data_IF_239899517069
#
_entry.id   IF_239899517069
#
_cell.length_a   1.000
_cell.length_b   1.000
_cell.length_c   1.000
_cell.angle_alpha   90.00
_cell.angle_beta   90.00
_cell.angle_gamma   90.00
#
_symmetry.space_group_name_H-M   'P 1'
#
loop_
_entity.id
_entity.type
_entity.pdbx_description
1 polymer ?
#
# COMPACT_ATOMS: atom_id res chain seq x y z
N UNK A 1 -42.25 -9.44 -26.23
CA UNK A 1 -41.99 -8.56 -24.94
C UNK A 1 -40.85 -9.77 -24.46
N UNK A 2 -41.17 -11.29 -24.83
CA UNK A 2 -39.85 -12.39 -24.34
C UNK A 2 -38.36 -11.96 -25.04
N UNK A 3 -38.07 -11.52 -26.08
CA UNK A 3 -36.56 -10.37 -26.55
C UNK A 3 -36.48 -9.27 -25.59
N UNK A 4 -37.38 -8.00 -25.34
CA UNK A 4 -36.67 -7.59 -24.79
C UNK A 4 -36.35 -7.56 -23.40
N UNK A 5 -37.42 -8.38 -22.49
CA UNK A 5 -36.23 -8.90 -21.29
C UNK A 5 -35.16 -9.99 -21.20
N UNK A 6 -35.17 -10.48 -22.45
CA UNK A 6 -33.71 -11.03 -22.39
C UNK A 6 -32.57 -10.20 -22.99
N UNK A 7 -32.96 -8.98 -23.99
CA UNK A 7 -31.68 -8.24 -23.95
C UNK A 7 -31.62 -7.49 -22.90
N UNK A 8 -32.72 -6.69 -21.74
CA UNK A 8 -32.43 -5.78 -20.74
C UNK A 8 -31.39 -6.70 -19.95
N UNK A 9 -31.62 -7.97 -19.52
CA UNK A 9 -30.65 -9.49 -18.36
C UNK A 9 -29.53 -9.22 -18.97
N UNK A 10 -29.39 -8.83 -20.79
CA UNK A 10 -27.58 -9.47 -21.08
C UNK A 10 -27.31 -8.06 -20.69
N UNK A 11 -27.91 -7.00 -20.94
CA UNK A 11 -27.08 -5.53 -20.53
C UNK A 11 -26.59 -5.06 -18.54
N UNK A 12 -27.47 -5.73 -17.97
CA UNK A 12 -27.13 -5.78 -16.94
C UNK A 12 -26.57 -6.76 -16.22
N UNK A 13 -26.13 -7.89 -16.85
CA UNK A 13 -25.06 -8.84 -16.76
C UNK A 13 -23.53 -8.26 -17.38
N UNK A 14 -23.82 -7.53 -18.91
CA UNK A 14 -22.49 -6.76 -19.28
C UNK A 14 -21.75 -5.41 -17.73
N UNK A 15 -22.86 -5.11 -17.52
CA UNK A 15 -22.91 -3.57 -16.47
C UNK A 15 -22.05 -3.76 -15.42
N UNK A 16 -22.81 -4.95 -14.77
CA UNK A 16 -21.95 -5.68 -13.94
C UNK A 16 -20.70 -6.32 -14.16
N UNK A 17 -20.24 -6.81 -15.27
CA UNK A 17 -18.83 -7.94 -15.47
C UNK A 17 -18.10 -6.23 -15.69
N UNK A 18 -18.38 -5.27 -16.19
CA UNK A 18 -17.71 -3.70 -16.35
C UNK A 18 -17.64 -3.23 -15.13
N UNK A 19 -17.88 -3.28 -14.40
CA UNK A 19 -18.42 -2.64 -12.69
C UNK A 19 -17.33 -3.60 -11.82
N UNK A 20 -17.17 -4.84 -12.32
CA UNK A 20 -16.02 -5.68 -11.71
C UNK A 20 -14.85 -5.35 -11.88
N UNK A 21 -14.52 -5.18 -13.18
CA UNK A 21 -13.57 -4.96 -13.97
C UNK A 21 -12.94 -3.43 -13.57
N UNK A 22 -13.61 -2.43 -13.60
CA UNK A 22 -12.97 -0.91 -13.14
C UNK A 22 -12.87 -1.22 -11.34
N UNK A 23 -13.37 -1.98 -10.35
CA UNK A 23 -13.39 -2.11 -8.92
C UNK A 23 -12.04 -3.21 -8.87
N UNK A 24 -12.27 -4.00 -9.78
CA UNK A 24 -10.61 -4.81 -9.68
C UNK A 24 -9.38 -3.72 -10.57
N UNK A 25 -9.56 -3.61 -11.34
CA UNK A 25 -8.35 -2.43 -11.68
C UNK A 25 -8.27 -1.30 -10.36
N UNK A 26 -8.75 -0.59 -10.11
CA UNK A 26 -8.79 0.27 -9.13
C UNK A 26 -7.94 -0.56 -8.03
N UNK A 27 -8.40 -1.28 -7.22
CA UNK A 27 -7.37 -2.50 -6.19
C UNK A 27 -6.53 -2.50 -6.69
N UNK A 28 -6.06 -2.87 -8.13
CA UNK A 28 -4.45 -2.84 -8.55
C UNK A 28 -3.87 -1.72 -8.89
N UNK A 29 -4.40 -0.47 -9.32
CA UNK A 29 -3.79 0.78 -9.03
C UNK A 29 -3.45 1.33 -7.57
N UNK A 30 -4.17 0.67 -6.33
CA UNK A 30 -3.65 1.28 -5.18
C UNK A 30 -2.40 0.39 -5.29
N UNK A 31 -1.21 1.97 -5.82
CA UNK A 31 -0.06 1.49 -5.75
C UNK A 31 0.88 0.68 -4.21
N UNK A 32 2.25 0.22 -4.90
CA UNK A 32 2.48 -1.25 -3.70
C UNK A 32 3.38 -0.22 -3.01
N UNK A 33 3.34 -0.12 -1.70
CA UNK A 33 4.18 0.94 -0.90
C UNK A 33 5.30 0.63 -0.71
N UNK A 34 5.58 -0.96 -1.49
CA UNK A 34 7.08 -1.52 -1.32
C UNK A 34 7.66 -0.72 -2.24
N UNK A 35 7.26 -0.51 -3.34
CA UNK A 35 8.15 0.12 -4.44
C UNK A 35 7.80 1.89 -4.57
N UNK A 36 6.85 2.33 -3.65
CA UNK A 36 6.54 3.58 -4.17
C UNK A 36 7.71 4.74 -2.66
N UNK A 37 7.43 5.98 -3.55
CA UNK A 37 8.00 6.62 -2.46
C UNK A 37 7.52 7.37 -1.27
N UNK A 38 7.92 7.87 -0.23
CA UNK A 38 7.35 8.63 0.89
C UNK A 38 6.29 9.61 0.74
N UNK A 39 6.04 9.80 -0.65
CA UNK A 39 4.97 10.76 -0.59
C UNK A 39 3.31 9.97 -0.98
N UNK A 40 3.70 8.92 -1.72
CA UNK A 40 2.72 7.76 -1.32
C UNK A 40 2.74 7.43 0.24
N UNK A 41 3.66 7.12 0.82
CA UNK A 41 3.65 6.66 2.09
C UNK A 41 2.43 7.79 3.15
N UNK A 42 2.38 8.60 3.16
CA UNK A 42 2.62 9.76 3.99
C UNK A 42 0.81 10.14 3.66
N UNK A 43 0.22 9.03 2.51
CA UNK A 43 -1.48 8.95 2.22
C UNK A 43 -1.67 7.67 2.35
N UNK A 44 -1.15 6.94 2.66
CA UNK A 44 -1.45 5.26 2.87
C UNK A 44 -2.10 5.37 4.08
N UNK A 45 -2.92 4.86 4.75
CA UNK A 45 -3.53 4.04 5.85
C UNK A 45 -1.93 3.14 6.44
N UNK A 46 -2.60 3.31 8.23
CA UNK A 46 -1.50 2.83 9.48
C UNK A 46 -1.51 0.93 8.87
N UNK A 47 -2.34 0.42 8.88
CA UNK A 47 -2.52 -1.16 8.43
C UNK A 47 -1.60 -1.25 6.76
N UNK A 48 -2.02 -0.56 6.08
CA UNK A 48 -1.21 -0.41 4.84
C UNK A 48 0.40 0.04 5.21
N UNK A 49 0.49 0.99 5.86
CA UNK A 49 1.89 0.95 6.30
C UNK A 49 2.65 -0.16 6.91
N UNK A 50 2.05 -0.30 7.83
CA UNK A 50 2.19 -1.57 8.44
C UNK A 50 2.45 -2.81 8.15
N UNK A 51 1.86 -3.06 7.44
CA UNK A 51 1.94 -4.42 6.23
C UNK A 51 3.31 -4.39 5.44
N UNK A 52 3.24 -2.63 5.08
CA UNK A 52 4.69 -2.49 3.88
C UNK A 52 5.78 -2.97 4.84
N UNK A 53 5.90 -1.98 6.04
CA UNK A 53 6.80 -2.47 6.91
C UNK A 53 6.91 -4.77 7.22
N UNK A 54 6.15 -4.95 7.24
CA UNK A 54 6.01 -6.43 7.85
C UNK A 54 6.60 -7.46 6.46
N UNK A 55 6.46 -7.13 5.33
CA UNK A 55 6.79 -7.22 3.89
C UNK A 55 7.99 -6.99 3.92
N UNK A 56 8.65 -5.79 3.91
CA UNK A 56 9.79 -5.35 4.00
C UNK A 56 11.02 -6.16 4.71
N UNK A 57 10.57 -5.94 5.57
CA UNK A 57 11.57 -6.42 6.95
C UNK A 57 11.35 -7.90 7.10
N UNK A 58 10.50 -8.88 6.46
CA UNK A 58 10.31 -10.40 7.09
C UNK A 58 10.14 -10.21 8.45
N UNK A 59 9.71 -9.49 9.20
CA UNK A 59 9.07 -9.76 10.43
C UNK A 59 8.02 -9.19 11.09
N UNK A 60 7.44 -9.40 12.56
CA UNK A 60 6.79 -8.62 12.70
C UNK A 60 7.10 -7.75 14.07
N UNK A 61 8.38 -8.29 14.48
CA UNK A 61 8.85 -7.64 15.85
C UNK A 61 9.25 -5.90 15.32
N UNK A 62 8.88 -5.04 16.40
CA UNK A 62 8.76 -3.79 16.17
C UNK A 62 8.12 -2.78 15.20
N UNK A 63 7.60 -3.70 14.49
CA UNK A 63 6.41 -3.17 13.56
C UNK A 63 5.95 -1.52 13.80
N UNK A 64 5.50 -1.36 14.81
CA UNK A 64 5.19 0.05 15.50
C UNK A 64 5.89 0.99 15.71
N UNK A 65 7.23 0.70 15.89
CA UNK A 65 8.28 1.41 16.05
C UNK A 65 8.81 1.60 14.16
N UNK A 66 8.66 0.75 14.06
CA UNK A 66 9.01 0.76 11.81
C UNK A 66 8.52 1.95 11.56
N UNK A 67 7.04 1.30 11.85
CA UNK A 67 6.06 2.91 10.98
C UNK A 67 6.04 3.94 11.83
N UNK A 68 6.81 4.17 12.93
CA UNK A 68 7.04 5.40 13.91
C UNK A 68 8.49 5.80 12.95
N UNK A 69 9.22 5.01 12.91
CA UNK A 69 10.31 5.59 12.58
C UNK A 69 10.36 6.00 10.90
N UNK A 70 9.93 5.28 10.22
CA UNK A 70 9.31 6.03 8.63
C UNK A 70 8.88 7.13 8.22
N UNK A 71 7.65 7.32 9.32
CA UNK A 71 6.67 8.60 9.91
C UNK A 71 7.39 9.87 9.87
N UNK A 72 8.54 9.42 10.92
CA UNK A 72 9.57 10.61 10.90
C UNK A 72 10.33 10.78 10.10
N UNK A 73 10.88 9.87 9.00
CA UNK A 73 11.83 10.00 8.02
C UNK A 73 10.86 10.71 7.06
N UNK A 74 9.80 10.52 7.20
CA UNK A 74 8.31 11.37 5.50
C UNK A 74 8.24 12.42 6.24
N UNK A 75 8.51 13.06 7.32
CA UNK A 75 8.47 14.25 7.93
C UNK A 75 9.65 15.04 7.32
N UNK A 76 10.61 14.85 6.84
CA UNK A 76 11.77 15.46 6.55
C UNK A 76 12.11 16.01 5.22
N UNK A 77 12.44 17.43 5.29
CA UNK A 77 12.60 17.93 3.79
C UNK A 77 12.99 17.13 3.21
N UNK A 78 12.55 17.00 1.85
CA UNK A 78 13.45 16.59 0.50
C UNK A 78 12.75 15.08 0.47
N UNK A 79 12.51 14.37 1.68
CA UNK A 79 12.48 12.97 1.84
C UNK A 79 10.99 12.43 0.70
N UNK A 80 10.92 13.19 0.27
CA UNK A 80 9.43 12.55 -0.66
C UNK A 80 10.06 11.56 -1.87
N UNK A 81 10.82 12.27 -1.74
CA UNK A 81 11.26 11.20 -3.42
C UNK A 81 11.90 10.12 -2.71
N UNK A 82 12.18 9.40 -1.35
CA UNK A 82 12.80 8.66 -0.88
C UNK A 82 11.72 7.67 -1.23
N UNK A 83 12.30 6.63 -1.82
CA UNK A 83 11.80 5.17 -1.73
C UNK A 83 11.76 4.71 0.07
N UNK A 84 10.50 3.97 0.43
CA UNK A 84 9.64 3.49 1.47
C UNK A 84 10.39 2.50 1.60
N UNK A 85 11.36 1.56 0.92
CA UNK A 85 12.23 0.40 0.99
C UNK A 85 13.68 0.83 1.56
N UNK A 86 14.04 2.28 1.18
CA UNK A 86 15.22 2.46 1.68
C UNK A 86 14.87 3.28 3.57
N UNK A 87 13.95 4.01 3.20
CA UNK A 87 13.90 4.49 4.57
C UNK A 87 13.27 3.51 6.17
N UNK A 88 12.53 1.85 5.28
CA UNK A 88 12.66 0.90 6.11
C UNK A 88 14.07 0.59 6.57
N UNK A 89 14.66 0.19 5.57
CA UNK A 89 15.73 -0.55 5.94
C UNK A 89 16.39 0.27 6.70
N UNK A 90 17.26 1.41 6.24
CA UNK A 90 17.81 2.83 7.36
C UNK A 90 16.89 2.29 8.84
N UNK A 91 15.57 2.16 9.13
CA UNK A 91 15.40 1.62 10.38
C UNK A 91 15.10 0.81 10.72
N UNK A 92 15.34 -0.46 10.12
CA UNK A 92 15.37 -1.64 10.40
C UNK A 92 16.77 -1.94 11.17
N UNK A 93 18.15 -1.57 10.08
CA UNK A 93 19.58 -1.35 10.54
C UNK A 93 19.56 -1.11 12.01
N UNK A 94 19.39 0.72 11.91
CA UNK A 94 19.12 1.43 13.58
C UNK A 94 18.27 0.33 14.70
N UNK A 95 17.10 -0.35 14.25
CA UNK A 95 16.58 -1.20 15.37
C UNK A 95 17.63 -2.57 16.11
N UNK A 96 18.00 -3.13 14.87
CA UNK A 96 19.04 -4.01 15.12
C UNK A 96 20.68 -3.88 15.97
N UNK A 97 21.08 -2.49 15.65
CA UNK A 97 21.79 -1.88 16.16
C UNK A 97 21.51 -1.68 17.68
N UNK A 98 20.92 -1.39 18.04
CA UNK A 98 20.04 -1.09 19.43
C UNK A 98 19.80 -2.33 20.13
N UNK A 99 19.55 -3.42 19.40
CA UNK A 99 18.92 -4.53 20.20
C UNK A 99 20.59 -5.46 20.26
N UNK A 100 21.67 -5.11 19.48
CA UNK A 100 22.71 -5.39 19.83
C UNK A 100 23.49 -4.96 20.86
N UNK A 101 23.40 -3.51 21.61
CA UNK A 101 24.44 -3.15 22.47
C UNK A 101 23.87 -3.13 23.69
#
# INVERSE_FOLDING_TARGET
>A
MKNVKLILKLFIGVAALLLVMVVFSCTLRKGNLETDSLKAWRGASLDRRAAAVRMLTATDDDTELMVACVDKIATLPDSGEMAVRDAVSLCYTGAQIKQNQ
#
